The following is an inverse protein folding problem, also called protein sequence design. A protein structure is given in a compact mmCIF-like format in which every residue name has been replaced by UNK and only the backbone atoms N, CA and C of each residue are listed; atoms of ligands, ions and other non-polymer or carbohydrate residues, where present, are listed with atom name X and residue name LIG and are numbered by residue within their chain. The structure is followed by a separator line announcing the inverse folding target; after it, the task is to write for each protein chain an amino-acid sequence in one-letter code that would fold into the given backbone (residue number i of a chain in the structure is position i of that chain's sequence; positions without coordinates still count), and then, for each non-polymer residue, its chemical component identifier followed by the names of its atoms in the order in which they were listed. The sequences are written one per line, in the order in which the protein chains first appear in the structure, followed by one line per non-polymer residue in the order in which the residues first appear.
data_IF_298623437684
#
_entry.id   IF_298623437684
#
_cell.length_a   1.000
_cell.length_b   1.000
_cell.length_c   1.000
_cell.angle_alpha   90.00
_cell.angle_beta   90.00
_cell.angle_gamma   90.00
#
_symmetry.space_group_name_H-M   'P 1'
#
loop_
_entity.id
_entity.type
_entity.pdbx_description
1 polymer ?
#
# COMPACT_ATOMS: atom_id res chain seq x y z
N UNK A 1 4.94 20.11 -3.81
CA UNK A 1 6.47 19.30 -4.32
C UNK A 1 6.25 18.19 -4.61
N UNK A 2 5.41 17.84 -5.19
CA UNK A 2 5.09 16.10 -5.56
C UNK A 2 5.60 15.86 -7.26
N UNK A 3 5.54 17.15 -7.71
CA UNK A 3 5.27 17.61 -9.29
C UNK A 3 6.87 17.60 -9.53
N UNK A 4 7.25 18.05 -8.77
CA UNK A 4 8.76 18.20 -9.30
C UNK A 4 10.07 17.04 -9.13
N UNK A 5 9.57 15.93 -8.52
CA UNK A 5 9.61 14.38 -7.89
C UNK A 5 9.93 13.92 -9.08
N UNK A 6 9.11 13.45 -10.01
CA UNK A 6 8.38 13.13 -10.69
C UNK A 6 8.80 13.61 -12.53
N UNK A 7 9.68 14.32 -12.30
CA UNK A 7 10.09 15.41 -13.44
C UNK A 7 11.70 14.89 -13.59
N UNK A 8 12.06 14.70 -12.18
CA UNK A 8 13.36 14.55 -12.66
C UNK A 8 13.83 13.42 -12.28
N UNK A 9 12.94 11.80 -12.15
CA UNK A 9 12.75 10.67 -12.20
C UNK A 9 12.88 10.77 -13.43
N UNK A 10 11.93 11.03 -14.20
CA UNK A 10 11.76 10.94 -15.98
C UNK A 10 12.80 11.38 -16.87
N UNK A 11 13.52 12.63 -15.99
CA UNK A 11 15.11 13.30 -16.77
C UNK A 11 16.20 12.25 -16.21
N UNK A 12 16.08 11.42 -15.68
CA UNK A 12 17.14 11.01 -15.14
C UNK A 12 17.16 9.37 -15.86
N UNK A 13 15.63 8.98 -16.17
CA UNK A 13 15.33 7.67 -16.65
C UNK A 13 15.61 8.31 -18.13
N UNK A 14 15.76 9.34 -18.53
CA UNK A 14 16.14 9.66 -20.67
C UNK A 14 17.78 9.69 -20.57
N UNK A 15 18.28 10.27 -19.19
CA UNK A 15 20.28 9.71 -19.05
C UNK A 15 20.59 8.44 -18.97
N UNK A 16 19.80 7.44 -18.62
CA UNK A 16 20.35 6.13 -18.46
C UNK A 16 20.27 4.92 -19.84
N UNK A 17 19.40 5.93 -20.81
CA UNK A 17 18.87 4.80 -21.87
C UNK A 17 20.26 5.01 -23.19
N UNK A 18 21.49 5.91 -22.83
CA UNK A 18 22.28 6.34 -23.78
C UNK A 18 23.67 5.66 -23.17
N UNK A 19 24.19 4.63 -22.32
CA UNK A 19 25.15 4.10 -21.83
C UNK A 19 25.05 2.62 -21.88
N UNK A 20 25.52 1.98 -22.78
CA UNK A 20 25.28 0.68 -23.58
C UNK A 20 25.96 -0.37 -22.56
N UNK A 21 26.27 -0.28 -21.31
CA UNK A 21 26.99 -1.19 -21.14
C UNK A 21 26.88 -1.46 -19.49
N UNK A 22 25.46 -0.78 -18.78
CA UNK A 22 25.01 -1.05 -17.37
C UNK A 22 23.52 -1.34 -17.95
N UNK A 23 22.96 -1.78 -18.52
CA UNK A 23 21.43 -1.91 -18.76
C UNK A 23 20.84 -3.33 -18.37
N UNK A 24 22.02 -4.49 -18.26
CA UNK A 24 21.64 -5.62 -17.50
C UNK A 24 21.18 -5.57 -15.84
N UNK A 25 22.14 -6.08 -14.93
CA UNK A 25 21.85 -5.79 -14.23
C UNK A 25 20.82 -4.25 -13.48
N UNK A 26 20.74 -3.12 -13.86
CA UNK A 26 20.09 -2.08 -13.46
C UNK A 26 18.54 -2.86 -13.82
N UNK A 27 17.85 -3.29 -15.33
CA UNK A 27 16.46 -4.14 -15.55
C UNK A 27 16.31 -4.99 -14.76
N UNK A 28 18.07 -5.87 -13.97
CA UNK A 28 17.55 -6.60 -12.82
C UNK A 28 17.31 -6.18 -11.59
N UNK A 29 17.79 -5.14 -11.51
CA UNK A 29 17.73 -4.29 -9.81
C UNK A 29 16.10 -3.57 -9.69
N UNK A 30 15.76 -3.21 -11.24
CA UNK A 30 14.61 -2.39 -11.20
C UNK A 30 13.81 -3.42 -11.22
N UNK A 31 13.97 -4.41 -12.19
CA UNK A 31 13.11 -5.76 -12.05
C UNK A 31 12.53 -6.08 -10.94
N UNK A 32 13.18 -6.99 -10.19
CA UNK A 32 12.99 -7.32 -8.87
C UNK A 32 12.73 -6.39 -7.92
N UNK A 33 12.75 -5.15 -7.89
CA UNK A 33 12.29 -4.01 -7.11
C UNK A 33 10.66 -3.68 -7.52
N UNK A 34 10.20 -3.54 -8.92
CA UNK A 34 8.74 -4.07 -9.73
C UNK A 34 8.08 -5.03 -9.40
N UNK A 35 8.81 -6.11 -8.89
CA UNK A 35 7.96 -7.59 -8.94
C UNK A 35 7.70 -8.01 -7.97
N UNK A 36 8.56 -7.17 -6.67
CA UNK A 36 8.13 -7.71 -5.62
C UNK A 36 6.86 -6.45 -4.96
N UNK A 37 6.79 -5.51 -5.37
CA UNK A 37 5.70 -4.51 -5.16
C UNK A 37 4.20 -4.80 -5.93
N UNK A 38 4.42 -5.82 -6.67
CA UNK A 38 3.41 -6.57 -7.91
C UNK A 38 2.61 -6.67 -6.44
N UNK A 39 2.51 -8.12 -5.93
CA UNK A 39 1.90 -8.52 -5.13
C UNK A 39 1.20 -8.11 -4.26
N UNK A 40 1.27 -7.13 -3.36
CA UNK A 40 0.87 -5.90 -2.41
C UNK A 40 -0.16 -4.93 -3.51
N UNK A 41 0.03 -4.99 -4.60
CA UNK A 41 -0.78 -3.89 -5.74
C UNK A 41 -2.03 -4.59 -6.10
N UNK A 42 -1.60 -6.05 -6.21
CA UNK A 42 -2.56 -7.24 -6.27
C UNK A 42 -3.35 -7.53 -5.69
N UNK A 43 -2.95 -8.25 -4.56
CA UNK A 43 -3.77 -8.01 -3.42
C UNK A 43 -4.95 -6.67 -3.48
N UNK A 44 -4.35 -5.39 -3.16
CA UNK A 44 -4.57 -4.37 -2.55
C UNK A 44 -5.58 -4.50 -4.24
N UNK A 45 -5.99 -4.93 -5.21
CA UNK A 45 -6.60 -4.36 -6.33
C UNK A 45 -8.08 -5.46 -6.26
N UNK A 46 -7.59 -6.82 -5.72
CA UNK A 46 -8.61 -7.85 -5.89
C UNK A 46 -9.69 -7.34 -4.98
N UNK A 47 -10.00 -6.40 -4.16
CA UNK A 47 -11.05 -6.40 -3.28
C UNK A 47 -10.89 -4.60 -2.83
N UNK A 48 -11.97 -4.31 -2.68
CA UNK A 48 -12.33 -2.75 -2.94
C UNK A 48 -11.37 -2.00 -1.24
N UNK A 49 -11.67 -2.91 -0.17
CA UNK A 49 -10.61 -2.58 0.89
C UNK A 49 -9.77 -3.57 1.41
N UNK A 50 -8.73 -3.23 1.53
CA UNK A 50 -7.57 -3.95 2.04
C UNK A 50 -7.04 -3.81 3.45
N UNK A 51 -6.63 -4.18 4.17
CA UNK A 51 -5.62 -3.98 5.55
C UNK A 51 -5.10 -5.02 5.89
N UNK A 52 -3.58 -4.83 5.56
CA UNK A 52 -2.44 -5.65 5.89
C UNK A 52 -2.25 -5.59 7.76
N UNK A 53 -2.24 -6.90 8.51
CA UNK A 53 -2.31 -6.76 9.89
C UNK A 53 -0.90 -7.68 10.32
N UNK A 54 -1.17 -7.68 11.72
CA UNK A 54 0.28 -8.35 12.56
C UNK A 54 -0.91 -9.21 13.50
N UNK A 55 -0.67 -10.44 14.18
CA UNK A 55 -1.59 -10.97 15.45
C UNK A 55 -0.90 -10.00 16.07
N UNK A 56 0.08 -9.76 16.53
CA UNK A 56 0.92 -9.22 17.61
C UNK A 56 0.36 -7.45 17.83
N UNK A 57 -0.27 -7.21 16.67
CA UNK A 57 -0.46 -5.71 16.82
C UNK A 57 -1.64 -5.22 17.05
N UNK A 58 -2.00 -4.68 18.77
CA UNK A 58 -3.15 -4.00 19.33
C UNK A 58 -4.36 -2.75 18.41
N UNK A 59 -3.28 -2.14 17.86
CA UNK A 59 -3.86 -1.15 16.98
C UNK A 59 -4.61 -1.39 15.50
N UNK A 60 -4.12 -2.66 15.06
CA UNK A 60 -5.02 -3.58 14.10
C UNK A 60 -6.45 -3.69 13.64
N UNK A 61 -6.53 -4.54 15.30
CA UNK A 61 -7.80 -4.80 15.41
C UNK A 61 -8.75 -3.58 15.57
N UNK A 62 -8.13 -2.54 16.27
CA UNK A 62 -9.13 -0.96 16.41
C UNK A 62 -9.47 -0.91 14.72
N UNK A 63 -8.54 -0.92 13.65
CA UNK A 63 -8.93 0.13 12.53
C UNK A 63 -9.47 -1.41 11.76
N UNK A 64 -9.74 -2.48 12.06
CA UNK A 64 -10.52 -3.73 11.38
C UNK A 64 -11.53 -3.33 11.82
N UNK A 65 -11.78 -2.91 13.43
CA UNK A 65 -13.37 -2.57 13.26
C UNK A 65 -13.99 -1.32 12.99
N UNK A 66 -13.14 -0.09 13.07
CA UNK A 66 -13.60 0.84 12.56
C UNK A 66 -14.38 0.81 11.29
N UNK A 67 -13.79 -0.39 10.58
CA UNK A 67 -13.81 -0.59 9.23
C UNK A 67 -15.46 -1.06 8.77
N UNK A 68 -15.52 -1.70 9.68
CA UNK A 68 -17.07 -2.54 9.90
C UNK A 68 -17.98 -1.93 10.41
N UNK A 69 -17.59 -0.76 11.54
CA UNK A 69 -18.62 -0.17 12.25
C UNK A 69 -19.15 1.18 11.03
N UNK A 70 -17.90 1.41 9.59
CA UNK A 70 -18.72 2.55 8.46
C UNK A 70 -19.60 1.27 7.65
N UNK A 71 -19.61 -0.26 8.28
CA UNK A 71 -20.43 -0.77 7.07
C UNK A 71 -19.05 -1.34 6.28
N UNK A 72 -18.38 -1.62 6.06
CA UNK A 72 -17.15 -1.88 5.40
C UNK A 72 -16.66 -3.45 5.11
N UNK A 73 -16.54 -4.36 4.44
CA UNK A 73 -15.74 -5.18 4.59
C UNK A 73 -14.83 -5.40 3.53
N UNK A 74 -13.60 -5.46 4.81
CA UNK A 74 -12.37 -5.05 4.09
C UNK A 74 -11.62 -6.76 3.99
N UNK A 75 -11.17 -6.57 3.00
CA UNK A 75 -9.89 -8.15 2.90
C UNK A 75 -8.55 -7.92 4.11
N UNK A 76 -8.51 -8.71 5.40
CA UNK A 76 -7.39 -8.49 6.31
C UNK A 76 -6.78 -9.47 5.83
N UNK A 77 -5.16 -8.67 5.61
CA UNK A 77 -4.18 -10.41 5.84
C UNK A 77 -2.98 -10.11 6.44
N UNK A 78 -3.25 -11.13 7.35
CA UNK A 78 -1.96 -11.25 8.29
C UNK A 78 -0.60 -11.61 7.97
N UNK A 79 0.56 -10.85 8.01
CA UNK A 79 1.93 -10.79 7.39
C UNK A 79 3.05 -11.97 8.21
N UNK A 80 2.00 -12.15 9.47
CA UNK A 80 2.78 -12.95 10.51
C UNK A 80 2.41 -14.47 10.34
N UNK A 81 1.10 -14.98 9.79
CA UNK A 81 0.56 -16.13 9.38
C UNK A 81 0.87 -16.42 8.45
N UNK A 82 1.21 -15.58 7.10
CA UNK A 82 1.20 -15.71 5.77
C UNK A 82 2.98 -16.46 5.79
N UNK A 83 3.10 -17.52 5.01
CA UNK A 83 4.24 -18.03 4.47
C UNK A 83 5.01 -17.04 3.93
N UNK A 84 4.80 -15.72 3.19
CA UNK A 84 5.24 -14.77 2.41
C UNK A 84 5.02 -13.63 2.91
N UNK A 85 4.71 -13.37 4.54
CA UNK A 85 4.80 -12.05 5.50
C UNK A 85 5.68 -11.70 5.18
N UNK A 86 6.83 -12.05 5.31
CA UNK A 86 8.06 -11.52 5.76
C UNK A 86 8.56 -10.59 4.29
N UNK A 87 8.11 -10.84 2.89
CA UNK A 87 8.46 -10.20 1.24
C UNK A 87 7.33 -8.76 1.27
N UNK A 88 6.19 -9.33 1.85
CA UNK A 88 5.09 -8.07 2.00
C UNK A 88 5.47 -6.75 2.84
N UNK A 89 5.97 -7.46 4.13
CA UNK A 89 6.66 -6.55 5.24
C UNK A 89 7.66 -5.68 4.78
N UNK A 90 8.67 -6.43 3.64
CA UNK A 90 9.68 -5.72 2.95
C UNK A 90 8.81 -4.55 2.39
N UNK A 91 8.71 -5.46 1.17
CA UNK A 91 7.14 -4.18 0.47
C UNK A 91 6.72 -3.10 1.02
N UNK A 92 6.23 -3.27 1.68
CA UNK A 92 5.36 -1.90 2.61
C UNK A 92 6.86 -0.97 3.29
N UNK A 93 7.34 -1.22 3.72
CA UNK A 93 8.72 -0.91 3.86
C UNK A 93 9.52 -0.12 3.24
N UNK A 94 9.49 -0.49 1.83
CA UNK A 94 9.84 0.47 0.85
C UNK A 94 8.66 1.15 0.22
N UNK A 95 7.70 0.90 0.69
CA UNK A 95 6.01 1.90 0.28
C UNK A 95 6.45 3.37 1.35
N UNK A 96 7.64 3.09 2.32
CA UNK A 96 7.27 3.99 3.27
C UNK A 96 6.73 3.67 4.45
N UNK A 97 6.32 3.25 4.80
CA UNK A 97 5.46 2.31 5.96
C UNK A 97 6.21 1.93 7.17
N UNK A 98 6.61 2.65 8.42
CA UNK A 98 6.74 2.61 9.75
C UNK A 98 6.19 3.12 10.77
N UNK A 99 5.57 2.41 11.55
CA UNK A 99 5.89 1.07 11.61
C UNK A 99 4.99 0.19 10.49
N UNK A 100 5.09 -1.12 9.78
CA UNK A 100 4.32 -1.95 8.37
C UNK A 100 3.12 -1.83 8.39
N UNK A 101 2.86 -2.09 9.90
CA UNK A 101 1.22 -2.52 10.10
C UNK A 101 1.06 -1.22 10.97
N UNK A 102 -0.80 -1.35 11.19
CA UNK A 102 -1.66 -1.30 9.28
C UNK A 102 -1.73 -0.86 8.62
N UNK A 103 -1.32 -1.24 7.35
CA UNK A 103 -1.00 -0.70 6.17
C UNK A 103 -3.04 -0.93 5.57
N UNK A 104 -3.31 0.32 5.15
CA UNK A 104 -4.79 0.68 4.58
C UNK A 104 -4.27 0.85 3.10
N UNK A 105 -5.02 0.26 2.25
CA UNK A 105 -5.20 0.11 0.85
C UNK A 105 -7.04 0.44 0.35
N UNK A 106 -7.01 1.21 0.15
CA UNK A 106 -9.13 1.35 -0.89
C UNK A 106 -8.54 1.69 -2.42
N UNK A 107 -9.68 0.71 -2.68
CA UNK A 107 -9.57 0.90 -4.14
C UNK A 107 -7.97 0.76 -4.93
N UNK A 108 -7.43 -0.45 -4.52
CA UNK A 108 -5.99 -0.32 -4.99
C UNK A 108 -4.98 0.84 -4.60
N UNK A 109 -5.04 1.44 -3.88
CA UNK A 109 -4.56 2.91 -3.47
C UNK A 109 -4.31 2.77 -2.29
N UNK A 110 -2.99 3.04 -2.04
CA UNK A 110 -2.52 3.45 -0.30
C UNK A 110 -2.80 5.05 0.00
N UNK A 111 -3.51 4.40 1.16
CA UNK A 111 -4.56 5.39 2.08
C UNK A 111 -3.35 5.77 2.83
N UNK A 112 -2.82 4.70 3.73
CA UNK A 112 -1.43 5.06 4.84
C UNK A 112 -1.66 4.08 6.54
N UNK A 113 -1.05 4.62 7.20
CA UNK A 113 -0.67 3.88 8.79
C UNK A 113 -1.77 4.09 9.56
N UNK A 114 -2.46 3.39 10.53
CA UNK A 114 -3.35 3.16 11.42
C UNK A 114 -3.39 5.12 11.66
N UNK A 115 -2.50 6.06 11.56
CA UNK A 115 -3.14 7.33 12.05
C UNK A 115 -3.74 8.28 11.05
N UNK A 116 -3.10 7.64 10.04
CA UNK A 116 -3.29 8.16 8.88
C UNK A 116 -5.35 7.98 8.16
N UNK A 117 -5.61 6.93 8.49
CA UNK A 117 -6.95 6.28 8.92
C UNK A 117 -7.58 6.61 9.55
N UNK A 118 -7.15 7.17 11.00
CA UNK A 118 -7.92 7.56 11.85
C UNK A 118 -8.13 9.07 11.63
N UNK A 119 -6.97 9.62 11.01
CA UNK A 119 -7.49 11.32 10.29
C UNK A 119 -8.16 11.29 9.49
N UNK A 120 -8.19 10.63 8.43
CA UNK A 120 -9.27 10.86 7.38
C UNK A 120 -10.43 9.95 8.16
N UNK A 121 -10.88 9.43 9.20
CA UNK A 121 -12.13 9.14 9.62
C UNK A 121 -12.99 10.12 10.49
N UNK A 122 -11.98 11.12 11.24
CA UNK A 122 -12.02 12.33 11.81
C UNK A 122 -12.69 13.56 10.99
N UNK A 123 -11.86 13.53 9.71
CA UNK A 123 -12.48 14.74 8.92
C UNK A 123 -13.48 14.02 7.35
N UNK A 124 -13.79 12.69 7.33
CA UNK A 124 -14.88 12.35 7.42
C UNK A 124 -14.61 11.64 5.93
N UNK A 125 -13.85 12.01 4.95
CA UNK A 125 -12.96 11.57 3.70
C UNK A 125 -12.83 10.41 3.44
N UNK A 126 -12.38 9.52 4.66
CA UNK A 126 -12.25 7.64 4.91
C UNK A 126 -13.87 7.26 4.40
N UNK A 127 -15.15 7.75 4.59
CA UNK A 127 -16.10 6.95 4.40
C UNK A 127 -16.57 7.69 2.69
N UNK A 128 -16.18 8.54 2.29
CA UNK A 128 -16.31 8.95 1.32
C UNK A 128 -15.28 8.03 0.07
N UNK A 129 -14.10 7.83 0.46
CA UNK A 129 -13.13 6.78 -0.59
C UNK A 129 -13.69 5.92 0.17
N UNK A 130 -14.59 5.40 0.87
CA UNK A 130 -14.99 3.82 0.77
C UNK A 130 -16.37 3.73 -0.11
N UNK A 131 -16.67 4.77 -0.28
CA UNK A 131 -18.26 5.13 -0.75
C UNK A 131 -18.01 4.72 -2.81
N UNK A 132 -16.65 5.81 -2.90
CA UNK A 132 -15.94 6.00 -4.37
C UNK A 132 -15.78 4.17 -5.04
N UNK A 133 -14.98 3.70 -3.88
CA UNK A 133 -14.45 2.01 -3.77
C UNK A 133 -15.47 1.44 -4.17
N UNK A 134 -16.67 1.22 -3.96
CA UNK A 134 -18.00 0.63 -3.41
C UNK A 134 -18.12 -0.39 -2.59
N UNK A 135 -16.93 0.09 -1.27
CA UNK A 135 -16.73 -0.63 -0.34
C UNK A 135 -18.09 -0.61 0.82
N UNK A 136 -18.97 0.24 0.26
CA UNK A 136 -20.12 0.84 1.19
C UNK A 136 -21.29 1.08 -0.01
N UNK A 137 -22.44 1.29 0.96
CA UNK A 137 -23.59 1.57 -0.69
C UNK A 137 -24.54 2.74 0.45
N UNK A 138 -24.18 3.06 1.30
CA UNK A 138 -24.48 3.73 2.17
C UNK A 138 -24.87 5.53 1.75
#
# INVERSE_FOLDING_TARGET
LEHKVLHNIISLHYCFIYLPSFSSLLFDFLGLFFHKMDRINDLAKAKAAVIFTKSSCCMCHSIQTLFYELGASPAVYELDCDPRGREMERALQQLGFNPTVPAVFIDGKCVGSAKDVLAAHLDGSLKDRLIQAKAIWF
#
